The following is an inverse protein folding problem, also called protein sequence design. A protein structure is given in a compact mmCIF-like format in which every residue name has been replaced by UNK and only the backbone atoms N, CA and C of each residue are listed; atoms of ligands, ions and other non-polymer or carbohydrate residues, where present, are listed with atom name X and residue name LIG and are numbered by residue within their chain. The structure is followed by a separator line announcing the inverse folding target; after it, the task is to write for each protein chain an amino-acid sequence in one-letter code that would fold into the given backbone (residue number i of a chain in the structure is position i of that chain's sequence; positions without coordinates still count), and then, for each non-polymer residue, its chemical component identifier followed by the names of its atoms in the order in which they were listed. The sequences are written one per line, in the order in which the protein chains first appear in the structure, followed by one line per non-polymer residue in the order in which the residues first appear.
data_IF_698460252699
#
_entry.id   IF_698460252699
#
_cell.length_a   1.000
_cell.length_b   1.000
_cell.length_c   1.000
_cell.angle_alpha   90.00
_cell.angle_beta   90.00
_cell.angle_gamma   90.00
#
_symmetry.space_group_name_H-M   'P 1'
#
loop_
_entity.id
_entity.type
_entity.pdbx_description
1 polymer ?
#
# COMPACT_ATOMS: atom_id res chain seq x y z
N UNK A 1 20.24 19.08 22.03
CA UNK A 1 21.08 18.36 21.23
C UNK A 1 20.20 17.37 20.24
N UNK A 2 20.10 17.12 18.79
CA UNK A 2 19.25 16.12 18.26
C UNK A 2 19.96 14.53 18.36
N UNK A 3 19.30 13.58 18.59
CA UNK A 3 19.74 12.39 18.76
C UNK A 3 19.83 12.09 17.60
N UNK A 4 20.22 11.31 17.13
CA UNK A 4 20.14 10.52 15.64
C UNK A 4 18.83 9.74 15.44
N UNK A 5 18.33 9.15 16.76
CA UNK A 5 16.83 8.99 16.24
C UNK A 5 16.30 9.39 16.53
N UNK A 6 16.07 10.82 16.60
CA UNK A 6 15.31 11.65 15.94
C UNK A 6 15.30 12.21 15.00
N UNK A 7 16.59 12.23 14.41
CA UNK A 7 16.63 12.22 13.11
C UNK A 7 16.11 11.04 12.31
N UNK A 8 16.30 10.15 12.62
CA UNK A 8 15.61 8.80 12.01
C UNK A 8 14.20 9.19 11.75
N UNK A 9 13.52 9.39 13.02
CA UNK A 9 11.97 9.38 13.27
C UNK A 9 11.35 10.50 12.28
N UNK A 10 12.08 11.56 12.23
CA UNK A 10 11.55 12.79 11.57
C UNK A 10 11.46 12.29 9.79
N UNK A 11 12.73 11.73 9.23
CA UNK A 11 12.66 10.97 8.02
C UNK A 11 12.05 9.58 7.67
N UNK A 12 11.79 9.15 8.92
CA UNK A 12 10.74 7.58 8.54
C UNK A 12 9.55 8.56 8.63
N UNK A 13 8.93 9.51 8.94
CA UNK A 13 7.62 10.52 9.09
C UNK A 13 7.68 11.00 7.70
N UNK A 14 8.43 11.79 7.18
CA UNK A 14 8.55 12.71 6.03
C UNK A 14 8.19 11.16 4.54
N UNK A 15 8.78 10.19 5.03
CA UNK A 15 8.69 9.01 3.91
C UNK A 15 7.71 8.42 4.48
N UNK A 16 7.11 8.06 4.75
CA UNK A 16 5.74 7.91 5.29
C UNK A 16 4.29 8.98 4.70
N UNK A 17 4.68 10.28 4.68
CA UNK A 17 3.88 10.76 4.45
C UNK A 17 3.90 11.21 2.80
N UNK A 18 4.97 10.88 1.95
CA UNK A 18 5.03 10.74 0.96
C UNK A 18 4.85 10.03 0.12
N UNK A 19 4.67 8.79 0.76
CA UNK A 19 4.26 7.37 0.59
C UNK A 19 2.29 7.14 0.47
N UNK A 20 1.90 7.84 1.77
CA UNK A 20 0.58 8.25 2.04
C UNK A 20 -0.21 8.95 0.65
N UNK A 21 0.64 9.97 -0.07
CA UNK A 21 0.37 11.40 -0.70
C UNK A 21 0.30 10.70 -1.97
N UNK A 22 1.36 9.95 -2.28
CA UNK A 22 1.34 8.89 -3.72
C UNK A 22 0.70 7.63 -3.54
N UNK A 23 0.58 7.15 -2.72
CA UNK A 23 -0.76 6.33 -2.71
C UNK A 23 -2.22 6.74 -3.37
N UNK A 24 -2.86 8.15 -2.21
CA UNK A 24 -3.44 9.04 -2.78
C UNK A 24 -3.24 9.29 -4.05
N UNK A 25 -2.60 10.34 -4.57
CA UNK A 25 -2.58 10.74 -5.85
C UNK A 25 -2.78 10.04 -6.85
N UNK A 26 -1.91 8.74 -6.78
CA UNK A 26 -2.06 7.36 -8.15
C UNK A 26 -3.23 6.84 -7.90
N UNK A 27 -3.91 6.39 -7.23
CA UNK A 27 -5.20 6.03 -7.35
C UNK A 27 -6.28 7.26 -7.66
N UNK A 28 -6.52 7.93 -7.02
CA UNK A 28 -7.20 9.30 -7.92
C UNK A 28 -6.94 9.52 -9.23
N UNK A 29 -5.73 9.70 -9.65
CA UNK A 29 -5.28 10.18 -10.69
C UNK A 29 -4.87 9.82 -11.59
N UNK A 30 -3.99 8.30 -11.50
CA UNK A 30 -3.26 7.64 -11.98
C UNK A 30 -1.85 7.50 -12.33
N UNK A 31 -1.06 6.58 -12.44
CA UNK A 31 0.56 6.42 -12.55
C UNK A 31 0.96 7.81 -13.15
N UNK A 32 0.19 8.33 -14.13
CA UNK A 32 0.68 9.90 -14.56
C UNK A 32 0.78 11.22 -13.99
N UNK A 33 0.61 11.00 -12.74
CA UNK A 33 1.02 12.00 -11.87
C UNK A 33 2.32 12.26 -11.93
N UNK A 34 2.86 13.31 -11.62
CA UNK A 34 4.50 14.03 -11.68
C UNK A 34 5.02 14.13 -9.87
N UNK A 35 5.68 13.79 -9.57
CA UNK A 35 6.43 13.62 -8.11
C UNK A 35 6.20 15.60 -7.92
N UNK A 36 6.08 16.68 -8.41
CA UNK A 36 5.69 17.87 -8.17
C UNK A 36 4.55 17.69 -7.07
N UNK A 37 3.70 17.34 -7.96
CA UNK A 37 2.13 17.20 -7.69
C UNK A 37 1.93 16.31 -5.80
N UNK A 38 2.69 15.41 -5.94
CA UNK A 38 3.08 14.13 -4.86
C UNK A 38 3.51 14.94 -3.71
N UNK A 39 4.54 15.75 -4.02
CA UNK A 39 5.58 16.76 -3.35
C UNK A 39 4.43 18.01 -2.38
N UNK A 40 4.03 18.57 -3.19
CA UNK A 40 3.05 19.51 -2.71
C UNK A 40 1.78 19.04 -1.97
N UNK A 41 1.26 17.98 -2.00
CA UNK A 41 0.26 16.79 -1.35
C UNK A 41 0.56 16.52 0.15
N UNK A 42 2.22 16.23 0.04
CA UNK A 42 2.81 15.86 0.94
C UNK A 42 3.31 16.79 1.93
N UNK A 43 3.15 17.80 1.43
CA UNK A 43 3.66 19.10 2.19
C UNK A 43 5.52 19.09 2.20
N UNK A 44 5.99 18.45 1.12
CA UNK A 44 7.62 18.96 0.81
C UNK A 44 8.01 18.96 -0.38
N UNK A 45 9.16 19.12 -0.37
CA UNK A 45 9.86 20.01 -1.69
C UNK A 45 9.98 18.37 -2.89
N UNK A 46 9.66 18.30 -3.64
CA UNK A 46 10.24 17.29 -5.08
C UNK A 46 11.78 16.65 -4.90
N UNK A 47 12.62 17.42 -4.57
CA UNK A 47 13.93 16.90 -3.96
C UNK A 47 13.66 15.95 -3.00
N UNK A 48 13.24 16.16 -2.08
CA UNK A 48 12.77 15.40 -0.41
C UNK A 48 12.20 14.25 -1.07
N UNK A 49 11.15 13.96 -2.29
CA UNK A 49 11.11 12.97 -2.23
C UNK A 49 11.83 11.98 -3.51
N UNK A 50 12.73 12.80 -3.98
CA UNK A 50 13.87 12.06 -5.06
C UNK A 50 14.67 11.28 -3.71
N UNK A 51 15.03 12.52 -2.52
CA UNK A 51 16.23 11.67 -1.82
C UNK A 51 15.85 10.33 -1.05
N UNK A 52 14.45 10.39 -0.70
CA UNK A 52 13.42 9.24 0.48
C UNK A 52 13.55 8.18 -1.27
N UNK A 53 13.14 7.83 -2.18
CA UNK A 53 12.81 7.15 -2.74
C UNK A 53 13.81 6.96 -4.62
N UNK A 54 14.45 7.85 -4.28
CA UNK A 54 15.08 8.09 -6.07
C UNK A 54 14.82 8.25 -7.19
N UNK A 55 13.48 7.90 -7.54
CA UNK A 55 12.76 8.05 -8.45
C UNK A 55 11.24 7.97 -8.40
N UNK A 56 10.66 8.30 -9.30
CA UNK A 56 9.26 7.83 -9.44
C UNK A 56 8.74 6.26 -9.60
N UNK A 57 9.66 5.36 -10.23
CA UNK A 57 9.41 4.22 -10.32
C UNK A 57 9.90 3.38 -8.99
N UNK A 58 10.97 4.13 -8.27
CA UNK A 58 11.18 3.82 -6.96
C UNK A 58 10.22 4.22 -5.66
N UNK A 59 9.33 5.32 -6.24
CA UNK A 59 8.51 5.89 -5.05
C UNK A 59 7.22 4.55 -5.33
N UNK A 60 6.64 4.57 -6.55
CA UNK A 60 5.76 3.47 -6.98
C UNK A 60 5.95 2.04 -6.68
N UNK A 61 7.30 1.51 -6.64
CA UNK A 61 7.91 0.01 -6.15
C UNK A 61 7.75 0.43 -4.43
N UNK A 62 7.84 1.63 -3.71
CA UNK A 62 7.15 1.65 -2.44
C UNK A 62 5.70 1.52 -2.06
N UNK A 63 4.99 2.07 -2.42
CA UNK A 63 3.88 2.02 -2.63
C UNK A 63 2.85 0.58 -3.05
N UNK A 64 3.81 0.10 -3.86
CA UNK A 64 3.15 -1.09 -4.70
C UNK A 64 3.67 -2.35 -2.90
N UNK A 65 4.69 -2.18 -2.57
CA UNK A 65 5.58 -3.11 -1.33
C UNK A 65 4.55 -2.67 -0.19
N UNK A 66 4.38 -1.32 0.04
CA UNK A 66 3.69 -1.16 1.32
C UNK A 66 1.82 -1.64 1.29
N UNK A 67 1.40 -1.57 0.28
CA UNK A 67 -0.04 -1.67 -0.21
C UNK A 67 -0.44 -3.24 -0.38
N UNK A 68 0.47 -3.91 -0.73
CA UNK A 68 1.19 -5.67 -0.73
C UNK A 68 1.27 -5.68 0.94
N UNK A 69 1.50 -5.41 1.62
CA UNK A 69 1.94 -5.79 2.96
C UNK A 69 0.86 -5.71 3.74
N UNK A 70 -0.04 -4.43 3.74
CA UNK A 70 -1.44 -4.07 4.52
C UNK A 70 -2.45 -5.38 3.89
N UNK A 71 -2.16 -5.50 2.82
CA UNK A 71 -3.30 -6.68 2.15
C UNK A 71 -3.22 -8.02 2.82
N UNK A 72 -1.82 -8.45 2.61
CA UNK A 72 -1.86 -9.63 3.73
C UNK A 72 -2.01 -9.42 5.07
N UNK A 73 -1.79 -8.33 5.80
CA UNK A 73 -2.02 -8.03 7.04
C UNK A 73 -3.54 -7.81 7.60
N UNK A 74 -4.31 -7.38 6.76
CA UNK A 74 -5.77 -7.23 6.96
C UNK A 74 -6.21 -8.77 7.00
N UNK A 75 -5.97 -9.45 5.56
CA UNK A 75 -6.28 -10.82 5.28
C UNK A 75 -5.99 -11.93 6.67
N UNK A 76 -5.03 -11.68 7.32
CA UNK A 76 -4.59 -12.70 8.44
C UNK A 76 -4.85 -12.32 9.70
N UNK A 77 -5.49 -10.61 9.80
CA UNK A 77 -6.36 -10.61 11.25
C UNK A 77 -8.03 -10.89 10.40
N UNK A 78 -8.31 -10.78 9.66
CA UNK A 78 -10.03 -11.63 9.04
C UNK A 78 -9.92 -13.04 9.74
N UNK A 79 -8.81 -13.58 9.20
CA UNK A 79 -8.78 -14.66 9.86
C UNK A 79 -8.38 -15.55 10.93
N UNK A 80 -8.02 -14.78 12.01
CA UNK A 80 -7.93 -15.06 13.21
C UNK A 80 -9.12 -14.30 14.05
N UNK A 81 -9.70 -13.93 13.48
CA UNK A 81 -11.69 -13.39 14.21
C UNK A 81 -12.87 -14.16 13.74
N UNK A 82 -13.36 -15.04 14.63
CA UNK A 82 -14.50 -15.59 14.38
C UNK A 82 -15.92 -14.31 15.43
N UNK A 83 -15.39 -13.80 15.83
CA UNK A 83 -16.14 -12.72 16.32
C UNK A 83 -17.15 -11.69 15.79
N UNK A 84 -18.34 -12.18 15.99
CA UNK A 84 -19.07 -10.94 15.06
C UNK A 84 -18.75 -9.39 15.33
N UNK A 85 -18.60 -8.90 16.48
CA UNK A 85 -18.00 -7.79 17.00
C UNK A 85 -16.58 -7.31 16.30
N UNK A 86 -15.85 -8.37 16.25
CA UNK A 86 -14.41 -7.41 15.01
C UNK A 86 -15.20 -7.55 13.96
N UNK A 87 -15.95 -8.37 13.41
CA UNK A 87 -16.51 -8.08 11.78
C UNK A 87 -17.20 -6.51 11.91
N UNK A 88 -17.95 -5.75 13.08
CA UNK A 88 -18.38 -4.38 13.13
C UNK A 88 -17.17 -3.28 13.04
N UNK A 89 -16.04 -3.56 13.65
CA UNK A 89 -14.87 -3.04 13.67
C UNK A 89 -14.42 -3.05 12.33
N UNK A 90 -14.12 -3.78 11.42
CA UNK A 90 -13.40 -4.11 10.34
C UNK A 90 -14.31 -3.36 9.13
N UNK A 91 -15.85 -3.76 9.83
CA UNK A 91 -16.23 -2.55 8.53
C UNK A 91 -16.78 -0.53 8.91
N UNK A 92 -16.06 -0.52 9.96
CA UNK A 92 -15.96 0.45 10.45
C UNK A 92 -14.48 0.89 9.88
N UNK A 93 -13.46 -0.06 9.63
CA UNK A 93 -12.19 0.48 8.56
C UNK A 93 -12.50 0.49 7.83
N UNK A 94 -13.13 0.17 6.61
CA UNK A 94 -13.17 0.53 5.09
C UNK A 94 -13.26 1.29 4.81
N UNK A 95 -13.97 2.60 5.29
CA UNK A 95 -13.20 3.80 4.68
C UNK A 95 -11.80 4.34 5.41
N UNK A 96 -10.85 3.74 5.93
CA UNK A 96 -9.56 3.99 5.96
C UNK A 96 -8.72 3.24 4.92
N UNK A 97 -9.39 2.31 4.26
CA UNK A 97 -8.77 1.66 3.12
C UNK A 97 -9.19 2.12 1.85
N UNK A 98 -10.19 3.04 1.60
CA UNK A 98 -9.93 3.62 0.84
C UNK A 98 -9.39 3.98 -0.33
N UNK A 99 -8.30 4.94 0.19
CA UNK A 99 -7.30 5.01 -0.53
C UNK A 99 -6.03 3.66 -1.32
N UNK A 100 -6.55 2.49 -0.68
CA UNK A 100 -5.56 1.63 -0.40
C UNK A 100 -6.19 0.59 -1.84
N UNK A 101 -7.58 0.95 -1.61
CA UNK A 101 -8.30 0.48 -2.43
C UNK A 101 -8.37 1.00 -4.14
N UNK A 102 -8.41 2.25 -4.37
CA UNK A 102 -8.32 2.89 -5.24
C UNK A 102 -6.92 2.89 -6.15
N UNK A 103 -5.98 2.95 -5.38
CA UNK A 103 -4.60 2.50 -5.85
C UNK A 103 -4.15 1.25 -6.31
N UNK A 104 -4.73 0.00 -5.80
CA UNK A 104 -4.89 -1.33 -6.26
C UNK A 104 -5.99 -1.31 -7.12
N UNK A 105 -6.97 -0.67 -7.44
CA UNK A 105 -8.02 -0.43 -8.67
C UNK A 105 -6.95 -0.27 -10.03
N UNK A 106 -6.63 0.79 -9.99
CA UNK A 106 -5.43 1.77 -10.63
C UNK A 106 -4.62 0.42 -11.65
N UNK A 107 -4.05 0.07 -10.13
CA UNK A 107 -2.78 -1.07 -10.67
C UNK A 107 -3.40 -2.47 -11.32
N UNK A 108 -4.12 -3.14 -11.45
CA UNK A 108 -4.82 -3.89 -11.65
C UNK A 108 -5.12 -3.07 -13.41
N UNK A 109 -5.94 -2.13 -13.53
CA UNK A 109 -6.13 -1.81 -14.73
C UNK A 109 -4.96 -1.14 -15.32
N UNK A 110 -3.91 -1.35 -14.90
CA UNK A 110 -2.54 -0.11 -15.55
C UNK A 110 -2.14 -1.36 -15.80
N UNK A 111 -1.75 -2.55 -15.22
CA UNK A 111 -0.48 -3.52 -15.82
C UNK A 111 0.19 -2.98 -14.76
N UNK A 112 1.06 -4.18 -13.83
CA UNK A 112 2.56 -3.81 -13.18
C UNK A 112 2.67 -4.84 -12.17
N UNK A 113 3.61 -4.70 -11.61
CA UNK A 113 4.43 -5.57 -10.27
C UNK A 113 3.25 -6.34 -9.13
N UNK A 114 2.74 -5.45 -8.80
CA UNK A 114 1.19 -5.19 -7.91
C UNK A 114 0.74 -5.97 -8.37
N UNK A 115 0.12 -5.85 -9.79
CA UNK A 115 -0.91 -6.86 -10.30
C UNK A 115 -0.35 -8.41 -10.45
N UNK A 116 0.87 -8.16 -11.07
CA UNK A 116 1.31 -9.63 -11.21
C UNK A 116 1.39 -10.35 -10.28
N UNK A 117 2.13 -9.79 -9.07
CA UNK A 117 2.22 -10.27 -7.22
C UNK A 117 0.53 -10.53 -6.87
N UNK A 118 -0.13 -9.84 -7.01
CA UNK A 118 -1.81 -10.35 -6.43
C UNK A 118 -2.53 -11.27 -7.05
N UNK A 119 -2.19 -11.59 -8.71
CA UNK A 119 -2.39 -12.60 -9.60
C UNK A 119 -1.89 -13.79 -8.90
N UNK A 120 -0.35 -13.61 -9.15
CA UNK A 120 0.42 -15.08 -8.71
C UNK A 120 -0.32 -15.57 -7.24
N UNK A 121 -0.46 -14.47 -6.37
CA UNK A 121 -1.07 -15.07 -4.84
C UNK A 121 -2.43 -15.96 -5.33
N UNK A 122 -3.15 -14.92 -5.76
CA UNK A 122 -4.62 -15.60 -5.91
C UNK A 122 -4.41 -16.69 -6.78
N UNK A 123 -3.94 -17.41 -7.67
CA UNK A 123 -3.62 -18.30 -8.22
C UNK A 123 -2.60 -19.71 -7.12
N UNK A 124 -2.19 -19.47 -6.27
CA UNK A 124 -1.40 -19.89 -5.79
C UNK A 124 -2.44 -20.23 -4.25
N UNK A 125 -3.47 -19.45 -3.83
CA UNK A 125 -4.34 -19.45 -2.60
C UNK A 125 -5.64 -20.51 -3.17
N UNK A 126 -6.01 -20.64 -4.36
CA UNK A 126 -6.54 -20.77 -5.38
C UNK A 126 -5.94 -22.42 -5.08
N UNK A 127 -5.00 -22.86 -5.49
CA UNK A 127 -4.53 -24.11 -5.58
C UNK A 127 -4.21 -25.30 -3.99
N UNK A 128 -3.83 -24.13 -3.12
CA UNK A 128 -3.90 -24.67 -1.87
C UNK A 128 -5.09 -24.89 -1.74
N UNK A 129 -6.28 -24.17 -1.93
CA UNK A 129 -7.52 -24.88 -1.31
C UNK A 129 -7.99 -25.77 -2.11
N UNK A 130 -7.71 -26.19 -3.56
CA UNK A 130 -8.35 -27.49 -3.77
C UNK A 130 -7.47 -28.57 -3.40
N UNK A 131 -6.20 -28.15 -3.10
CA UNK A 131 -5.69 -29.51 -2.94
C UNK A 131 -5.99 -29.46 -1.55
N UNK A 132 -6.57 -28.50 -0.80
CA UNK A 132 -7.18 -29.08 0.86
C UNK A 132 -8.17 -30.14 0.54
N UNK A 133 -9.30 -29.46 -0.37
CA UNK A 133 -10.57 -30.23 -0.76
C UNK A 133 -10.29 -31.59 -0.83
N UNK A 134 -9.15 -31.84 -1.41
CA UNK A 134 -8.93 -33.27 -2.29
C UNK A 134 -8.27 -34.33 -1.65
N UNK A 135 -7.94 -33.51 0.00
CA UNK A 135 -6.95 -34.43 1.10
C UNK A 135 -7.99 -34.78 2.49
N UNK A 136 -9.37 -34.19 2.13
CA UNK A 136 -10.38 -34.50 3.04
C UNK A 136 -10.94 -35.93 2.10
#
# INVERSE_FOLDING_TARGET
MFSVLNMRSADLTAAARIRDAAIEQFGQHGFGVGLRTIAEAAGVSAALVIHHFGSKEGLRKACDDYVAEEIRNSKSEAMKSNDPASWLGQMAEIESYAPLTAYLVRSLQTGGALAMTMWHQMIENAETYFLSLIHI
#
